data_IF_586439047104
#
_entry.id   IF_586439047104
#
_cell.length_a   1.000
_cell.length_b   1.000
_cell.length_c   1.000
_cell.angle_alpha   90.00
_cell.angle_beta   90.00
_cell.angle_gamma   90.00
#
_symmetry.space_group_name_H-M   'P 1'
#
loop_
_entity.id
_entity.type
_entity.pdbx_description
1 polymer ?
#
# COMPACT_ATOMS: atom_id res chain seq x y z
N UNK A 1 6.61 -6.82 -1.55
CA UNK A 1 5.93 -5.69 -2.70
C UNK A 1 4.94 -6.31 -3.45
N UNK A 2 4.77 -7.67 -3.70
CA UNK A 2 4.36 -8.51 -4.84
C UNK A 2 3.03 -8.65 -4.13
N UNK A 3 2.64 -8.92 -2.78
CA UNK A 3 1.67 -9.18 -2.57
C UNK A 3 0.71 -8.20 -2.28
N UNK A 4 0.82 -6.97 -2.16
CA UNK A 4 -0.18 -5.32 -2.00
C UNK A 4 -0.68 -5.31 -3.92
N UNK A 5 0.58 -5.70 -4.88
CA UNK A 5 -0.39 -5.83 -6.09
C UNK A 5 -1.61 -6.60 -6.60
N UNK A 6 -1.64 -7.98 -6.00
CA UNK A 6 -2.72 -8.77 -6.00
C UNK A 6 -3.75 -8.53 -5.78
N UNK A 7 -3.27 -7.80 -3.93
CA UNK A 7 -4.68 -7.39 -3.26
C UNK A 7 -5.65 -6.12 -3.83
N UNK A 8 -4.73 -5.21 -4.27
CA UNK A 8 -5.59 -4.03 -5.61
C UNK A 8 -6.46 -4.74 -6.29
N UNK A 9 -5.42 -5.92 -7.49
CA UNK A 9 -6.53 -6.13 -8.45
C UNK A 9 -7.74 -6.87 -7.78
N UNK A 10 -7.85 -7.84 -6.92
CA UNK A 10 -8.77 -8.26 -6.22
C UNK A 10 -9.70 -7.33 -5.81
N UNK A 11 -9.59 -6.18 -5.19
CA UNK A 11 -10.66 -4.90 -4.79
C UNK A 11 -11.10 -4.46 -6.02
N UNK A 12 -9.91 -3.80 -6.96
CA UNK A 12 -10.54 -3.47 -8.36
C UNK A 12 -11.64 -4.35 -8.81
N UNK A 13 -11.33 -5.90 -8.78
CA UNK A 13 -12.14 -6.73 -9.81
C UNK A 13 -13.40 -6.78 -8.70
N UNK A 14 -13.30 -6.56 -7.44
CA UNK A 14 -15.38 -6.65 -6.60
C UNK A 14 -15.39 -5.26 -6.70
N UNK A 15 -15.35 -4.57 -7.32
CA UNK A 15 -15.62 -2.93 -7.57
C UNK A 15 -16.54 -3.27 -8.74
N UNK A 16 -15.46 -3.38 -9.57
CA UNK A 16 -16.25 -3.77 -11.35
C UNK A 16 -17.58 -4.75 -11.32
N UNK A 17 -17.16 -5.99 -10.50
CA UNK A 17 -18.44 -6.92 -10.22
C UNK A 17 -19.36 -6.78 -9.32
N UNK A 18 -19.62 -5.95 -8.33
CA UNK A 18 -20.30 -5.43 -7.70
C UNK A 18 -21.05 -3.85 -7.97
N UNK A 19 -20.86 -3.22 -9.50
CA UNK A 19 -20.81 -2.09 -9.78
C UNK A 19 -22.90 -2.51 -10.56
N UNK A 20 -23.35 -1.75 -10.38
CA UNK A 20 -24.44 -1.69 -10.69
C UNK A 20 -25.46 -2.80 -10.17
N UNK A 21 -24.96 -3.19 -9.61
CA UNK A 21 -25.59 -4.43 -8.57
C UNK A 21 -27.13 -4.40 -7.75
N UNK A 22 -26.95 -3.09 -6.67
CA UNK A 22 -27.76 -2.55 -5.97
C UNK A 22 -28.74 -3.38 -5.08
N UNK A 23 -27.35 -4.35 -4.47
CA UNK A 23 -28.01 -5.17 -3.40
C UNK A 23 -26.73 -5.07 -1.92
N UNK A 24 -26.10 -3.62 -2.26
CA UNK A 24 -25.26 -3.18 -1.17
C UNK A 24 -23.81 -4.05 -1.55
N UNK A 25 -23.39 -4.42 -2.48
CA UNK A 25 -22.11 -5.37 -2.92
C UNK A 25 -21.61 -4.09 -3.03
N UNK A 26 -21.82 -3.01 -3.59
CA UNK A 26 -20.91 -1.89 -3.97
C UNK A 26 -20.27 -1.07 -3.10
N UNK A 27 -21.27 -0.97 -2.00
CA UNK A 27 -20.73 -0.35 -0.82
C UNK A 27 -19.69 -1.03 0.06
N UNK A 28 -20.22 -2.41 0.07
CA UNK A 28 -19.04 -3.56 0.64
C UNK A 28 -17.59 -3.56 0.15
N UNK A 29 -17.82 -3.61 -0.94
CA UNK A 29 -16.54 -3.28 -1.89
C UNK A 29 -15.76 -2.17 -1.33
N UNK A 30 -16.34 -0.94 -2.04
CA UNK A 30 -15.85 0.58 -1.65
C UNK A 30 -15.04 0.43 -0.25
N UNK A 31 -15.80 0.05 1.14
CA UNK A 31 -15.58 -0.22 2.24
C UNK A 31 -14.03 -0.70 2.15
N UNK A 32 -13.95 -2.27 1.69
CA UNK A 32 -13.40 -2.98 1.96
C UNK A 32 -11.65 -2.78 1.37
N UNK A 33 -11.73 -1.94 -0.03
CA UNK A 33 -10.94 -0.99 -1.04
C UNK A 33 -10.36 0.06 -0.08
N UNK A 34 -10.99 1.51 0.82
CA UNK A 34 -10.79 2.21 1.36
C UNK A 34 -9.86 1.56 2.59
N UNK A 35 -10.44 0.22 3.75
CA UNK A 35 -9.74 0.17 4.79
C UNK A 35 -8.64 -0.69 4.42
N UNK A 36 -8.03 -1.15 2.77
CA UNK A 36 -7.17 -1.62 2.40
C UNK A 36 -6.04 0.09 2.31
N UNK A 37 -6.62 0.80 1.53
CA UNK A 37 -5.52 1.82 1.42
C UNK A 37 -5.57 2.61 2.68
N UNK A 38 -6.16 2.33 3.83
CA UNK A 38 -5.55 3.46 4.92
C UNK A 38 -4.82 2.21 6.39
N UNK A 39 -4.86 0.89 5.35
CA UNK A 39 -3.88 0.14 6.70
C UNK A 39 -2.26 0.35 5.32
N UNK A 40 -2.24 0.80 4.49
CA UNK A 40 -1.19 0.30 3.92
C UNK A 40 -0.51 2.11 3.94
N UNK A 41 -1.48 3.17 3.75
CA UNK A 41 -1.05 4.56 4.19
C UNK A 41 -0.32 4.75 5.59
N UNK A 42 -1.28 3.88 6.40
CA UNK A 42 -0.82 3.84 8.03
C UNK A 42 0.67 3.09 7.94
N UNK A 43 1.29 1.80 7.39
CA UNK A 43 1.92 1.26 7.26
C UNK A 43 3.35 2.25 6.74
N UNK A 44 2.93 2.62 5.40
CA UNK A 44 4.19 3.34 5.19
C UNK A 44 4.51 4.98 6.39
N UNK A 45 3.48 5.18 6.78
CA UNK A 45 3.44 6.61 7.74
C UNK A 45 4.38 5.71 8.55
N UNK A 46 4.07 4.65 9.43
CA UNK A 46 4.65 3.95 10.41
C UNK A 46 6.50 3.25 10.15
N UNK A 47 6.45 3.36 8.63
CA UNK A 47 7.87 3.21 8.33
C UNK A 47 8.53 4.24 8.54
N UNK A 48 7.82 6.05 8.01
CA UNK A 48 8.77 6.82 7.62
C UNK A 48 8.32 7.50 9.23
N UNK A 49 8.01 7.29 9.96
CA UNK A 49 7.67 7.54 11.78
C UNK A 49 8.86 6.55 12.34
N UNK A 50 9.45 5.45 12.11
CA UNK A 50 10.54 4.54 12.53
C UNK A 50 11.90 4.93 11.68
N UNK A 51 12.18 5.36 10.31
CA UNK A 51 12.82 5.83 9.62
C UNK A 51 12.70 7.12 9.95
N UNK A 52 13.29 8.08 10.57
CA UNK A 52 12.92 9.52 10.64
C UNK A 52 13.10 10.34 9.31
N UNK A 53 13.08 11.70 9.35
CA UNK A 53 13.20 12.34 8.24
C UNK A 53 14.77 12.37 6.92
N UNK A 54 15.09 11.53 7.10
CA UNK A 54 16.18 11.37 6.60
C UNK A 54 15.38 9.22 6.71
N UNK A 55 14.27 9.20 5.46
CA UNK A 55 14.30 7.95 5.56
C UNK A 55 15.06 6.94 5.43
N UNK A 56 15.78 6.69 6.26
CA UNK A 56 16.94 4.90 5.78
C UNK A 56 17.84 5.95 4.69
N UNK A 57 18.77 6.48 5.26
CA UNK A 57 20.44 6.64 4.63
C UNK A 57 20.99 4.80 5.14
N UNK A 58 20.64 4.31 4.24
CA UNK A 58 21.03 2.68 4.09
C UNK A 58 22.26 2.97 4.69
N UNK A 59 22.90 2.37 5.90
CA UNK A 59 24.43 2.69 6.31
C UNK A 59 24.72 1.47 5.17
N UNK A 60 25.90 1.98 4.29
CA UNK A 60 26.78 1.54 3.61
C UNK A 60 27.44 0.42 4.27
N UNK A 61 27.32 -0.77 4.11
CA UNK A 61 28.25 -1.85 4.75
C UNK A 61 29.70 -1.55 4.62
N UNK A 62 30.95 -1.69 5.44
CA UNK A 62 32.07 -1.48 5.74
C UNK A 62 32.75 -1.81 3.77
N UNK A 63 32.94 -0.56 2.98
CA UNK A 63 33.36 -1.03 1.64
C UNK A 63 32.45 -0.50 0.77
N UNK A 64 31.24 0.22 0.64
CA UNK A 64 30.61 0.57 -0.28
C UNK A 64 30.69 2.20 -0.79
N UNK A 65 31.08 2.78 -2.09
CA UNK A 65 31.18 4.01 -2.09
C UNK A 65 30.04 4.37 -3.02
N UNK A 66 29.75 5.73 -2.34
CA UNK A 66 28.63 6.65 -2.03
C UNK A 66 28.21 7.31 -3.75
N UNK A 67 28.84 7.26 -5.03
CA UNK A 67 28.65 7.42 -5.97
C UNK A 67 27.99 6.88 -6.70
N UNK A 68 26.41 7.43 -6.82
CA UNK A 68 25.83 7.34 -8.12
C UNK A 68 24.20 7.56 -7.34
N UNK A 69 23.99 8.91 -7.31
CA UNK A 69 22.67 9.95 -7.14
C UNK A 69 22.36 10.07 -8.51
#
# INVERSE_FOLDING_TARGET
>A
MSADTEKHRALLGALKDAHGKGDGSFEKAVTAAFEHVFEHLGRLNDHVARGGPDGEERRLEDGESATLR
#
